data_IF_384118085883
#
_entry.id   IF_384118085883
#
_cell.length_a   1.000
_cell.length_b   1.000
_cell.length_c   1.000
_cell.angle_alpha   90.00
_cell.angle_beta   90.00
_cell.angle_gamma   90.00
#
_symmetry.space_group_name_H-M   'P 1'
#
loop_
_entity.id
_entity.type
_entity.pdbx_description
1 polymer ?
#
# COMPACT_ATOMS: atom_id res chain seq x y z
N UNK A 1 59.40 14.36 -18.15
CA UNK A 1 58.75 15.63 -17.54
C UNK A 1 57.42 15.33 -17.65
N UNK A 2 56.69 14.42 -17.24
CA UNK A 2 55.42 14.17 -16.78
C UNK A 2 54.88 14.64 -15.56
N UNK A 3 53.91 15.92 -15.81
CA UNK A 3 53.70 16.32 -14.65
C UNK A 3 52.51 17.23 -15.49
N UNK A 4 50.43 16.38 -15.33
CA UNK A 4 49.52 17.00 -15.61
C UNK A 4 48.46 16.57 -15.78
N UNK A 5 48.26 15.24 -16.15
CA UNK A 5 47.46 14.40 -16.81
C UNK A 5 46.46 14.43 -15.06
N UNK A 6 46.70 14.46 -14.18
CA UNK A 6 45.73 13.92 -13.05
C UNK A 6 44.67 15.04 -12.81
N UNK A 7 45.25 16.25 -13.02
CA UNK A 7 44.01 17.58 -12.85
C UNK A 7 43.44 18.03 -14.52
N UNK A 8 43.75 17.96 -15.61
CA UNK A 8 43.37 18.09 -15.99
C UNK A 8 41.66 17.03 -16.67
N UNK A 9 42.19 15.67 -16.09
CA UNK A 9 41.00 14.58 -15.82
C UNK A 9 40.17 14.80 -15.13
N UNK A 10 40.27 15.59 -14.06
CA UNK A 10 39.71 15.41 -12.62
C UNK A 10 38.58 17.17 -13.02
N UNK A 11 38.89 18.03 -13.70
CA UNK A 11 38.37 18.75 -14.02
C UNK A 11 37.14 18.59 -15.35
N UNK A 12 37.63 17.69 -16.15
CA UNK A 12 36.78 17.20 -17.05
C UNK A 12 35.72 16.02 -17.12
N UNK A 13 36.15 15.49 -15.70
CA UNK A 13 34.92 14.74 -14.81
C UNK A 13 34.05 15.98 -14.38
N UNK A 14 34.76 16.37 -13.52
CA UNK A 14 33.74 17.41 -13.06
C UNK A 14 32.77 18.22 -14.16
N UNK A 15 33.01 18.92 -14.73
CA UNK A 15 32.62 19.48 -15.74
C UNK A 15 31.36 18.57 -16.30
N UNK A 16 31.95 17.24 -16.85
CA UNK A 16 30.84 16.60 -17.33
C UNK A 16 29.88 16.10 -16.22
N UNK A 17 29.89 15.79 -15.39
CA UNK A 17 29.43 15.79 -14.16
C UNK A 17 28.07 16.55 -14.02
N UNK A 18 28.76 18.11 -14.48
CA UNK A 18 27.72 19.27 -13.93
C UNK A 18 26.65 19.08 -14.99
N UNK A 19 27.29 19.23 -16.32
CA UNK A 19 26.60 19.03 -17.26
C UNK A 19 25.63 18.25 -17.69
N UNK A 20 26.03 16.80 -17.17
CA UNK A 20 24.70 15.57 -16.93
C UNK A 20 23.78 15.89 -16.36
N UNK A 21 24.01 16.28 -15.04
CA UNK A 21 23.32 16.54 -14.08
C UNK A 21 22.29 17.66 -14.37
N UNK A 22 22.64 18.90 -15.42
CA UNK A 22 21.42 19.73 -15.73
C UNK A 22 21.07 19.40 -16.68
N UNK A 23 21.61 18.56 -17.61
CA UNK A 23 20.44 17.99 -18.86
C UNK A 23 19.57 16.82 -18.25
N UNK A 24 19.98 15.72 -17.63
CA UNK A 24 18.54 15.20 -16.35
C UNK A 24 17.92 16.00 -15.64
N UNK A 25 18.25 17.01 -15.22
CA UNK A 25 17.44 18.11 -14.45
C UNK A 25 16.23 18.20 -15.53
N UNK A 26 16.26 19.17 -16.77
CA UNK A 26 15.40 19.39 -17.85
C UNK A 26 15.05 18.27 -18.61
N UNK A 27 15.07 17.15 -17.99
CA UNK A 27 14.53 15.82 -18.72
C UNK A 27 15.52 15.54 -20.40
N UNK A 28 16.17 16.59 -20.63
CA UNK A 28 16.46 16.73 -22.20
C UNK A 28 17.68 15.40 -22.90
N UNK A 29 16.37 14.40 -23.16
CA UNK A 29 16.96 13.43 -23.88
C UNK A 29 18.31 13.71 -24.98
N UNK A 30 17.60 15.26 -25.64
CA UNK A 30 18.79 14.79 -27.15
C UNK A 30 20.27 15.61 -26.39
N UNK A 31 20.33 16.65 -25.46
CA UNK A 31 21.09 17.12 -24.81
C UNK A 31 21.98 15.87 -24.06
N UNK A 32 21.74 15.15 -23.27
CA UNK A 32 21.83 13.64 -22.70
C UNK A 32 22.67 13.03 -23.62
N UNK A 33 22.03 12.87 -25.01
CA UNK A 33 22.85 11.61 -25.69
C UNK A 33 24.17 12.64 -26.69
N UNK A 34 23.99 13.87 -26.68
CA UNK A 34 24.98 14.37 -27.23
C UNK A 34 26.04 14.87 -26.55
N UNK A 35 25.99 14.76 -25.47
CA UNK A 35 26.88 15.17 -24.14
C UNK A 35 27.55 13.84 -23.68
N UNK A 36 26.82 12.23 -24.02
CA UNK A 36 27.16 10.98 -23.51
C UNK A 36 28.43 11.16 -24.85
N UNK A 37 28.12 11.16 -26.15
CA UNK A 37 28.55 11.43 -27.21
C UNK A 37 30.02 12.03 -26.99
N UNK A 38 29.91 13.28 -26.77
CA UNK A 38 31.31 14.11 -26.55
C UNK A 38 32.09 13.54 -25.39
N UNK A 39 31.19 13.40 -24.27
CA UNK A 39 32.04 13.24 -23.21
C UNK A 39 32.64 11.45 -23.46
N UNK A 40 32.22 10.80 -24.28
CA UNK A 40 32.89 9.28 -24.15
C UNK A 40 34.16 9.38 -25.22
N UNK A 41 34.11 10.28 -26.35
CA UNK A 41 35.31 10.58 -27.29
C UNK A 41 36.46 11.24 -26.11
N UNK A 42 36.21 12.09 -24.79
CA UNK A 42 36.96 12.84 -24.18
C UNK A 42 37.57 11.46 -23.22
N UNK A 43 36.64 10.85 -22.35
CA UNK A 43 36.48 10.31 -21.23
C UNK A 43 36.75 9.11 -21.25
N UNK A 44 36.49 8.53 -22.33
CA UNK A 44 36.38 6.97 -22.89
C UNK A 44 35.14 6.59 -22.24
N UNK A 45 34.86 5.17 -23.11
CA UNK A 45 33.41 4.74 -22.40
C UNK A 45 33.17 4.31 -21.17
N UNK A 46 34.58 3.55 -20.45
CA UNK A 46 34.97 2.77 -19.36
C UNK A 46 34.56 3.57 -18.37
N UNK A 47 35.11 4.93 -17.92
CA UNK A 47 35.71 6.19 -17.38
C UNK A 47 34.22 7.18 -17.17
N UNK A 48 33.83 7.47 -18.63
CA UNK A 48 31.96 7.70 -18.69
C UNK A 48 31.12 7.40 -17.87
N UNK A 49 31.08 5.87 -18.38
CA UNK A 49 30.10 4.74 -17.52
C UNK A 49 30.26 4.97 -15.56
N UNK A 50 31.63 4.99 -15.61
CA UNK A 50 31.90 5.23 -14.01
C UNK A 50 31.19 6.02 -13.45
N UNK A 51 31.71 7.16 -14.31
CA UNK A 51 31.19 8.53 -13.76
C UNK A 51 29.58 9.03 -13.68
N UNK A 52 28.68 8.72 -14.60
CA UNK A 52 27.39 8.32 -14.75
C UNK A 52 27.11 7.35 -13.95
N UNK A 53 26.96 6.29 -13.41
CA UNK A 53 26.81 5.14 -12.32
C UNK A 53 27.07 5.89 -11.18
N UNK A 54 28.11 6.13 -11.08
CA UNK A 54 29.01 6.40 -8.99
C UNK A 54 28.80 7.97 -8.69
N UNK A 55 28.29 8.82 -9.70
CA UNK A 55 28.69 10.14 -9.38
C UNK A 55 27.16 10.99 -9.72
N UNK A 56 26.97 10.61 -10.97
CA UNK A 56 25.25 11.51 -11.67
C UNK A 56 23.99 11.13 -11.25
N UNK A 57 24.25 9.36 -11.06
CA UNK A 57 22.88 8.94 -10.56
C UNK A 57 22.95 8.85 -9.35
N UNK A 58 24.23 9.02 -8.13
CA UNK A 58 23.81 8.84 -7.56
C UNK A 58 23.43 10.62 -6.62
N UNK A 59 23.68 11.39 -7.35
CA UNK A 59 23.45 12.92 -6.97
C UNK A 59 21.95 13.68 -7.95
N UNK A 60 21.44 12.98 -8.80
CA UNK A 60 20.17 13.36 -9.20
C UNK A 60 19.22 12.69 -8.94
N UNK A 61 17.92 13.75 -8.37
CA UNK A 61 16.59 13.27 -7.97
C UNK A 61 16.11 11.82 -8.17
N UNK A 62 15.35 11.54 -7.56
CA UNK A 62 14.55 10.26 -7.75
C UNK A 62 13.96 10.09 -9.41
N UNK A 63 12.97 10.83 -9.40
CA UNK A 63 12.36 11.44 -11.03
C UNK A 63 13.23 11.38 -11.98
N UNK A 64 14.41 12.00 -12.05
CA UNK A 64 15.52 12.34 -12.76
C UNK A 64 15.72 10.83 -12.91
N UNK A 65 16.09 10.21 -12.12
CA UNK A 65 16.83 8.70 -11.96
C UNK A 65 16.17 7.45 -12.75
N UNK A 66 14.93 7.86 -11.96
CA UNK A 66 14.06 6.99 -12.47
C UNK A 66 13.19 7.28 -14.33
N UNK A 67 13.22 8.45 -14.75
CA UNK A 67 13.50 8.74 -15.71
C UNK A 67 14.14 8.33 -16.82
N UNK A 68 15.85 8.76 -16.61
CA UNK A 68 16.93 8.35 -17.45
C UNK A 68 17.00 6.51 -17.58
N UNK A 69 16.92 5.53 -16.24
CA UNK A 69 16.65 4.90 -16.71
C UNK A 69 15.46 3.93 -17.85
N UNK A 70 14.63 3.80 -17.15
CA UNK A 70 13.01 4.17 -18.24
C UNK A 70 13.41 4.83 -19.42
N UNK A 71 14.05 5.44 -19.69
CA UNK A 71 14.56 6.03 -21.41
C UNK A 71 15.19 5.01 -22.01
N UNK A 72 16.48 4.92 -21.43
CA UNK A 72 17.88 4.64 -21.81
C UNK A 72 17.80 2.94 -21.45
N UNK A 73 17.35 2.28 -20.98
CA UNK A 73 17.41 0.67 -20.32
C UNK A 73 16.19 0.48 -21.20
N UNK A 74 14.75 1.31 -21.13
CA UNK A 74 13.48 0.92 -21.90
C UNK A 74 13.37 0.29 -20.57
N UNK A 75 11.59 0.05 -20.64
CA UNK A 75 10.67 -0.11 -19.49
C UNK A 75 11.05 -1.75 -18.92
N UNK A 76 10.97 -2.58 -19.67
CA UNK A 76 10.76 -3.88 -19.36
C UNK A 76 12.49 -4.33 -18.61
N UNK A 77 13.62 -3.61 -18.74
CA UNK A 77 15.04 -3.40 -18.06
C UNK A 77 14.83 -3.18 -17.15
N UNK A 78 14.14 -1.91 -16.67
CA UNK A 78 13.92 -0.94 -15.83
C UNK A 78 13.52 -1.56 -14.86
N UNK A 79 12.05 -2.12 -14.75
CA UNK A 79 11.05 -3.21 -14.24
C UNK A 79 12.08 -4.48 -13.75
N UNK A 80 12.68 -5.22 -14.39
CA UNK A 80 13.42 -6.18 -13.96
C UNK A 80 14.77 -6.04 -13.04
N UNK A 81 15.39 -4.71 -13.16
CA UNK A 81 16.46 -4.19 -12.45
C UNK A 81 15.84 -3.83 -11.10
N UNK A 82 14.54 -3.52 -11.32
CA UNK A 82 13.69 -3.18 -9.86
C UNK A 82 13.12 -4.03 -9.04
N UNK A 83 12.63 -4.81 -9.73
CA UNK A 83 12.40 -6.00 -9.63
C UNK A 83 13.73 -6.97 -8.45
N UNK A 84 14.57 -6.92 -9.00
CA UNK A 84 16.04 -7.74 -8.59
C UNK A 84 16.11 -6.58 -7.49
N UNK A 85 16.73 -5.37 -7.29
CA UNK A 85 16.51 -4.48 -6.32
C UNK A 85 15.97 -4.88 -4.99
N UNK A 86 14.63 -4.57 -5.54
CA UNK A 86 13.57 -5.04 -4.15
C UNK A 86 14.02 -6.47 -3.39
N UNK A 87 13.99 -7.72 -4.68
CA UNK A 87 14.09 -8.61 -3.45
C UNK A 87 15.32 -8.70 -3.15
N UNK A 88 16.39 -8.15 -3.37
CA UNK A 88 17.92 -8.07 -2.40
C UNK A 88 17.69 -7.06 -1.11
N UNK A 89 16.95 -6.20 -1.31
CA UNK A 89 16.31 -5.30 -0.28
C UNK A 89 15.54 -6.24 1.04
N UNK A 90 14.28 -7.24 0.23
CA UNK A 90 13.93 -7.67 1.43
C UNK A 90 14.56 -9.17 1.97
N UNK A 91 15.37 -9.33 0.99
CA UNK A 91 16.78 -10.90 1.44
C UNK A 91 17.24 -9.73 2.53
N UNK A 92 17.62 -8.68 2.66
CA UNK A 92 18.74 -8.43 3.49
C UNK A 92 17.79 -8.35 4.85
N UNK A 93 16.74 -7.26 4.66
CA UNK A 93 15.50 -7.10 5.74
C UNK A 93 15.27 -8.50 6.92
N UNK A 94 14.92 -9.97 6.04
CA UNK A 94 14.94 -10.84 6.19
C UNK A 94 16.52 -11.54 7.39
N UNK A 95 17.18 -11.52 6.44
CA UNK A 95 18.34 -11.86 7.16
C UNK A 95 18.59 -11.35 8.24
N UNK A 96 18.37 -10.23 8.32
CA UNK A 96 18.61 -9.42 9.85
C UNK A 96 17.10 -9.43 11.09
N UNK A 97 16.43 -10.83 10.63
CA UNK A 97 15.78 -10.37 11.46
C UNK A 97 14.41 -9.83 11.35
N UNK A 98 13.94 -9.35 10.61
CA UNK A 98 12.79 -7.91 10.34
C UNK A 98 11.63 -9.09 10.03
N UNK A 99 10.44 -8.72 10.23
CA UNK A 99 9.33 -9.34 9.54
C UNK A 99 8.15 -8.69 8.05
N UNK A 100 8.20 -9.28 7.18
CA UNK A 100 7.28 -8.86 6.18
C UNK A 100 5.75 -7.92 6.99
N UNK A 101 5.54 -7.23 6.41
CA UNK A 101 4.23 -6.81 6.93
C UNK A 101 3.83 -5.80 7.86
N UNK A 102 5.32 -6.49 8.75
CA UNK A 102 5.44 -4.82 10.27
C UNK A 102 7.10 -4.03 10.30
N UNK A 103 7.70 -4.83 9.69
CA UNK A 103 9.08 -3.85 9.38
C UNK A 103 8.97 -3.25 7.95
N UNK A 104 8.81 -4.40 7.07
CA UNK A 104 8.82 -3.38 5.72
C UNK A 104 7.25 -4.10 4.67
N UNK A 105 7.05 -3.50 3.74
CA UNK A 105 5.85 -4.26 3.33
C UNK A 105 6.02 -3.48 1.74
N UNK A 106 5.15 -4.15 0.47
CA UNK A 106 5.11 -3.30 -0.58
C UNK A 106 3.77 -2.55 -0.75
N UNK A 107 4.06 -1.14 -0.92
CA UNK A 107 2.65 0.13 -1.05
C UNK A 107 2.08 -0.19 -2.22
N UNK A 108 1.11 0.19 -2.61
CA UNK A 108 0.31 -0.17 -3.94
C UNK A 108 0.24 0.40 -5.23
N UNK A 109 1.59 1.85 -5.16
CA UNK A 109 2.56 1.81 -6.51
C UNK A 109 3.97 0.87 -7.02
N UNK A 110 3.82 -0.18 -6.15
CA UNK A 110 4.88 -1.05 -5.80
C UNK A 110 6.43 -0.15 -4.83
N UNK A 111 6.24 1.01 -4.51
CA UNK A 111 7.31 1.32 -3.29
C UNK A 111 7.31 0.30 -2.44
N UNK A 112 8.45 0.43 -1.84
CA UNK A 112 8.54 -0.28 -0.51
C UNK A 112 8.64 0.48 0.31
N UNK A 113 7.49 -0.03 1.49
CA UNK A 113 7.39 0.85 2.58
C UNK A 113 8.70 -0.01 3.81
N UNK A 114 8.89 0.94 4.57
CA UNK A 114 9.97 0.06 5.92
C UNK A 114 9.67 1.00 6.61
N UNK A 115 9.90 0.11 8.48
CA UNK A 115 9.80 1.14 9.19
C UNK A 115 10.91 1.84 9.70
N UNK A 116 11.20 2.21 10.74
CA UNK A 116 12.46 3.36 10.88
C UNK A 116 13.44 2.15 11.61
N UNK A 117 12.81 1.03 12.16
CA UNK A 117 14.20 -0.05 12.31
C UNK A 117 14.52 -0.54 11.29
N UNK A 118 14.02 -1.16 10.35
CA UNK A 118 14.13 -1.67 9.04
C UNK A 118 15.24 -0.19 8.32
N UNK A 119 14.73 0.61 8.09
CA UNK A 119 15.60 1.94 7.55
C UNK A 119 16.83 2.07 8.34
N UNK A 120 16.92 1.59 9.74
CA UNK A 120 17.91 1.94 10.26
C UNK A 120 19.21 0.31 9.74
N UNK A 121 18.64 -0.33 10.08
CA UNK A 121 19.12 -2.00 9.43
C UNK A 121 20.09 -1.69 8.54
N UNK A 122 19.13 -1.07 7.48
CA UNK A 122 19.68 -0.60 5.56
C UNK A 122 20.63 0.09 5.68
N UNK A 123 20.47 1.32 6.50
CA UNK A 123 21.54 1.99 6.68
C UNK A 123 22.72 1.81 7.16
N UNK A 124 22.63 0.98 7.87
CA UNK A 124 24.12 0.55 8.62
C UNK A 124 24.83 -0.60 7.87
N UNK A 125 24.33 -1.13 6.84
CA UNK A 125 25.08 -2.17 5.94
C UNK A 125 25.26 -1.12 4.79
N UNK A 126 25.28 0.57 4.67
CA UNK A 126 26.01 1.15 3.46
C UNK A 126 27.27 1.37 3.73
N UNK A 127 28.06 1.77 3.04
CA UNK A 127 29.08 2.59 3.40
C UNK A 127 28.94 3.86 3.95
N UNK A 128 29.67 4.39 4.64
CA UNK A 128 29.14 5.94 5.54
C UNK A 128 28.63 6.81 3.98
N UNK A 129 29.76 6.83 3.28
CA UNK A 129 29.83 7.85 2.06
C UNK A 129 27.97 8.10 0.92
N UNK A 130 27.55 6.88 1.52
CA UNK A 130 26.38 6.48 0.56
C UNK A 130 24.96 6.85 1.35
N UNK A 131 25.70 6.90 2.71
CA UNK A 131 24.31 7.17 4.15
C UNK A 131 23.03 8.48 3.77
N UNK A 132 24.13 9.60 2.89
CA UNK A 132 23.47 10.95 2.80
C UNK A 132 22.58 10.77 1.62
N UNK A 133 22.89 10.44 -0.01
CA UNK A 133 22.53 9.91 -0.53
C UNK A 133 20.98 8.77 -0.73
N UNK A 134 21.11 7.81 -0.19
CA UNK A 134 20.32 6.86 0.41
C UNK A 134 18.81 7.55 0.76
N UNK A 135 19.03 8.35 1.75
CA UNK A 135 18.65 8.88 2.93
C UNK A 135 17.67 9.89 2.41
N UNK A 136 18.34 10.73 1.26
CA UNK A 136 17.29 11.20 0.53
C UNK A 136 16.64 10.50 -0.54
N UNK A 137 16.92 9.79 -1.32
CA UNK A 137 16.09 8.88 -1.89
C UNK A 137 15.04 7.83 -1.27
N UNK A 138 15.39 7.72 0.00
CA UNK A 138 14.01 7.20 1.08
C UNK A 138 13.09 8.30 1.52
N UNK A 139 13.17 9.55 1.34
CA UNK A 139 12.52 10.56 1.61
C UNK A 139 11.84 11.08 0.60
N UNK A 140 10.80 9.89 0.00
CA UNK A 140 9.77 10.70 -0.71
C UNK A 140 8.45 9.79 -1.38
N UNK A 141 7.92 9.09 0.01
CA UNK A 141 6.49 9.74 -0.35
C UNK A 141 5.66 9.33 0.89
N UNK A 142 4.57 10.55 1.14
CA UNK A 142 3.98 10.62 2.22
C UNK A 142 3.03 9.07 2.21
N UNK A 143 3.45 7.77 3.25
CA UNK A 143 2.74 6.63 3.19
C UNK A 143 1.29 6.99 3.18
N UNK A 144 0.24 7.04 2.03
CA UNK A 144 -0.93 7.17 2.56
C UNK A 144 -1.63 6.72 3.70
N UNK A 145 -2.35 7.40 4.77
CA UNK A 145 -2.71 6.76 5.66
C UNK A 145 -3.29 5.47 5.33
N UNK A 146 -3.37 4.40 6.20
CA UNK A 146 -3.99 3.28 6.05
C UNK A 146 -5.13 3.36 5.50
N UNK A 147 -5.96 4.69 6.28
CA UNK A 147 -7.58 5.11 5.75
C UNK A 147 -7.42 5.52 4.24
N UNK A 148 -6.77 6.45 3.86
CA UNK A 148 -6.83 7.08 2.62
C UNK A 148 -6.02 5.83 1.51
N UNK A 149 -5.60 4.86 1.43
CA UNK A 149 -4.83 3.67 0.78
C UNK A 149 -6.02 2.80 0.55
N UNK A 150 -6.97 2.48 1.74
CA UNK A 150 -8.17 1.61 1.77
C UNK A 150 -9.46 2.36 1.08
N UNK A 151 -9.37 3.95 1.28
CA UNK A 151 -10.54 4.61 0.58
C UNK A 151 -10.45 4.86 -1.04
N UNK A 152 -8.86 4.58 -1.03
CA UNK A 152 -8.25 4.96 -2.90
C UNK A 152 -8.47 3.32 -3.71
N UNK A 153 -8.72 2.33 -2.73
CA UNK A 153 -8.48 1.11 -3.52
C UNK A 153 -10.67 0.32 -3.43
N UNK A 154 -11.11 1.22 -2.81
CA UNK A 154 -12.30 1.06 -2.62
C UNK A 154 -12.87 2.33 -3.75
N UNK A 155 -12.74 3.19 -3.92
CA UNK A 155 -13.23 4.44 -4.68
C UNK A 155 -14.15 5.54 -4.11
N UNK A 156 -14.24 5.36 -3.04
CA UNK A 156 -15.29 6.35 -1.85
C UNK A 156 -14.51 6.51 -0.43
N UNK A 157 -15.54 7.81 0.50
CA UNK A 157 -14.65 7.86 1.66
C UNK A 157 -15.15 7.04 2.74
N UNK A 158 -14.71 5.74 2.30
CA UNK A 158 -15.73 4.67 3.04
C UNK A 158 -15.60 4.67 4.50
N UNK A 159 -14.61 4.88 4.82
CA UNK A 159 -14.25 5.49 6.35
C UNK A 159 -15.21 7.05 7.26
N UNK A 160 -15.18 7.87 6.34
CA UNK A 160 -16.29 8.83 6.63
C UNK A 160 -17.90 8.66 6.48
N UNK A 161 -18.38 7.69 5.33
CA UNK A 161 -19.32 6.95 5.13
C UNK A 161 -20.05 6.12 6.29
N UNK A 162 -18.73 5.05 6.92
CA UNK A 162 -18.67 4.60 8.25
C UNK A 162 -19.27 4.85 9.25
N UNK A 163 -18.26 5.74 9.41
CA UNK A 163 -18.84 6.36 11.11
C UNK A 163 -19.95 7.34 11.03
N UNK A 164 -20.85 8.06 9.75
CA UNK A 164 -22.03 8.71 9.83
C UNK A 164 -23.18 7.62 10.35
N UNK A 165 -22.67 6.46 9.82
CA UNK A 165 -23.34 5.60 9.82
C UNK A 165 -23.56 4.66 10.77
N UNK A 166 -22.70 4.74 11.64
CA UNK A 166 -22.36 3.74 12.87
C UNK A 166 -23.03 5.04 13.85
N UNK A 167 -22.33 6.17 13.44
CA UNK A 167 -22.66 7.27 14.61
C UNK A 167 -24.61 7.38 14.51
N UNK A 168 -25.34 7.35 13.89
CA UNK A 168 -27.16 6.93 13.33
C UNK A 168 -27.03 5.72 14.13
N UNK A 169 -26.44 4.29 13.42
CA UNK A 169 -26.90 3.05 14.91
C UNK A 169 -26.87 3.83 15.67
N UNK A 170 -25.49 3.63 16.56
CA UNK A 170 -25.51 3.44 17.95
C UNK A 170 -26.74 4.39 18.66
N UNK A 171 -26.83 5.53 17.99
CA UNK A 171 -28.19 6.68 18.73
C UNK A 171 -29.49 5.40 19.19
N UNK A 172 -29.40 4.82 18.64
CA UNK A 172 -31.21 3.57 18.59
C UNK A 172 -30.51 2.49 19.48
N UNK A 173 -29.42 2.12 19.20
CA UNK A 173 -28.72 0.56 20.24
C UNK A 173 -28.74 1.23 22.00
N UNK A 174 -29.11 0.54 22.65
CA UNK A 174 -28.48 0.50 23.96
C UNK A 174 -27.31 0.57 24.17
N UNK A 175 -26.93 0.75 25.73
CA UNK A 175 -25.21 0.98 25.10
C UNK A 175 -24.81 -0.25 25.32
N UNK A 176 -25.04 -1.36 25.77
CA UNK A 176 -24.51 -2.70 25.91
C UNK A 176 -24.78 -3.29 24.05
N UNK A 177 -25.56 -2.99 22.97
CA UNK A 177 -25.35 -3.30 22.09
C UNK A 177 -24.71 -2.61 21.40
N UNK A 178 -24.80 -1.31 21.95
CA UNK A 178 -23.86 -0.18 21.28
C UNK A 178 -22.45 -0.84 21.55
N UNK A 179 -21.71 -0.89 22.54
CA UNK A 179 -20.62 -1.76 23.08
C UNK A 179 -20.33 -2.88 21.92
N UNK A 180 -20.94 -3.71 21.88
CA UNK A 180 -20.99 -5.02 21.02
C UNK A 180 -20.83 -4.46 19.32
N UNK A 181 -21.61 -3.73 18.70
CA UNK A 181 -21.59 -3.53 17.41
C UNK A 181 -20.45 -2.68 17.36
N UNK A 182 -19.74 -1.76 18.04
CA UNK A 182 -18.36 -1.20 17.97
C UNK A 182 -17.50 -2.23 18.00
N UNK A 183 -17.42 -2.81 18.96
CA UNK A 183 -16.21 -4.09 18.87
C UNK A 183 -16.12 -4.95 17.97
N UNK A 184 -17.43 -5.54 17.56
CA UNK A 184 -17.28 -6.75 16.21
C UNK A 184 -17.00 -5.54 15.08
N UNK A 185 -17.32 -4.51 14.74
CA UNK A 185 -17.03 -3.94 13.52
C UNK A 185 -15.72 -3.30 13.83
N UNK A 186 -14.60 -3.21 14.74
CA UNK A 186 -13.31 -2.96 14.73
C UNK A 186 -12.49 -4.20 14.72
N UNK A 187 -12.96 -5.19 15.50
CA UNK A 187 -12.15 -6.27 15.03
C UNK A 187 -12.36 -6.84 13.84
N UNK A 188 -13.26 -6.71 13.29
CA UNK A 188 -13.44 -7.10 11.90
C UNK A 188 -12.44 -6.54 10.67
N UNK A 189 -12.75 -4.60 11.27
CA UNK A 189 -12.09 -4.29 10.30
C UNK A 189 -10.82 -4.21 10.47
N UNK A 190 -10.19 -4.68 11.71
CA UNK A 190 -8.48 -4.83 11.90
C UNK A 190 -8.39 -5.49 11.85
N UNK A 191 -8.77 -6.85 11.95
CA UNK A 191 -8.45 -8.13 11.71
C UNK A 191 -7.99 -8.65 9.50
N UNK A 192 -8.88 -7.56 9.45
CA UNK A 192 -8.58 -7.64 7.72
C UNK A 192 -7.23 -6.74 7.51
N UNK A 193 -7.33 -5.74 8.31
CA UNK A 193 -6.05 -4.36 7.96
C UNK A 193 -5.57 -4.27 8.78
N UNK A 194 -4.88 -4.87 9.20
CA UNK A 194 -3.79 -4.75 11.03
C UNK A 194 -3.04 -3.38 10.62
N UNK A 195 -2.75 -2.59 9.23
CA UNK A 195 -2.56 -1.42 9.07
C UNK A 195 -3.34 -0.29 10.22
N UNK A 196 -4.57 -0.60 10.08
CA UNK A 196 -5.36 0.32 11.01
C UNK A 196 -5.09 0.42 12.91
N UNK A 197 -4.86 -0.65 13.24
CA UNK A 197 -4.24 -0.41 14.40
C UNK A 197 -3.06 0.07 14.60
N UNK A 198 -1.99 0.46 13.80
CA UNK A 198 -0.44 0.84 13.89
C UNK A 198 -1.13 2.84 13.77
N UNK A 199 -2.19 3.26 13.47
CA UNK A 199 -2.77 5.18 13.07
C UNK A 199 -3.34 5.22 13.94
N UNK A 200 -3.61 4.36 15.31
CA UNK A 200 -4.61 4.39 16.16
C UNK A 200 -6.36 4.93 15.70
N UNK A 201 -6.52 4.24 14.26
CA UNK A 201 -7.94 4.38 14.01
C UNK A 201 -8.99 4.37 14.68
N UNK A 202 -8.63 2.84 15.58
CA UNK A 202 -9.65 2.09 16.74
C UNK A 202 -10.22 3.24 17.46
N UNK A 203 -9.38 4.33 18.45
CA UNK A 203 -10.06 4.90 19.15
C UNK A 203 -10.21 6.28 18.53
N UNK A 204 -9.62 6.79 17.39
CA UNK A 204 -10.18 7.80 16.41
C UNK A 204 -11.48 7.61 15.97
N UNK A 205 -12.07 6.30 15.38
CA UNK A 205 -13.14 6.20 15.19
C UNK A 205 -14.27 5.71 16.38
N UNK A 206 -13.51 5.26 17.13
CA UNK A 206 -14.73 5.07 18.17
C UNK A 206 -15.52 6.65 19.04
N UNK A 207 -14.08 7.45 18.86
CA UNK A 207 -14.31 8.79 19.58
C UNK A 207 -15.33 9.53 18.81
N UNK A 208 -15.31 9.38 16.84
CA UNK A 208 -15.89 9.87 16.31
C UNK A 208 -17.46 9.78 16.03
N UNK A 209 -17.70 8.58 16.46
CA UNK A 209 -18.67 7.92 16.22
C UNK A 209 -19.74 8.19 17.90
N UNK A 210 -18.89 8.15 18.71
CA UNK A 210 -19.73 8.92 20.30
C UNK A 210 -20.08 10.24 20.36
N UNK A 211 -19.11 11.02 19.86
CA UNK A 211 -19.23 12.60 19.64
C UNK A 211 -20.43 13.14 19.64
N UNK A 212 -22.18 12.28 19.68
CA UNK A 212 -23.09 12.88 19.51
C UNK A 212 -23.98 12.83 20.37
N UNK A 213 -23.04 11.76 21.53
CA UNK A 213 -24.32 11.39 22.37
C UNK A 213 -23.43 12.08 23.83
N UNK A 214 -24.27 12.17 24.86
CA UNK A 214 -23.92 12.70 26.36
C UNK A 214 -22.60 11.80 27.08
N UNK A 215 -21.67 12.56 27.85
CA UNK A 215 -20.84 12.04 27.93
C UNK A 215 -21.24 10.66 29.05
N UNK A 216 -22.08 10.60 29.61
CA UNK A 216 -22.20 9.93 30.73
C UNK A 216 -22.64 8.39 29.84
N UNK A 217 -23.55 8.57 28.46
CA UNK A 217 -23.57 7.91 27.73
C UNK A 217 -23.05 6.95 27.54
N UNK A 218 -21.95 8.13 26.59
CA UNK A 218 -20.45 7.65 26.10
C UNK A 218 -19.24 6.91 26.94
N UNK A 219 -19.28 7.19 28.07
CA UNK A 219 -18.77 6.24 29.50
C UNK A 219 -19.82 5.04 29.21
N UNK A 220 -20.71 5.14 29.77
CA UNK A 220 -21.65 3.74 30.06
C UNK A 220 -21.00 2.59 28.91
N UNK A 221 -20.82 3.22 27.46
CA UNK A 221 -20.71 2.03 26.45
C UNK A 221 -19.55 1.77 26.32
N UNK A 222 -18.37 2.89 26.19
CA UNK A 222 -16.70 2.22 26.57
C UNK A 222 -16.43 1.76 27.91
N UNK A 223 -17.23 1.51 29.10
CA UNK A 223 -16.87 0.92 30.17
C UNK A 223 -17.65 -0.62 30.53
N UNK A 224 -18.68 -0.74 29.21
CA UNK A 224 -19.45 -2.18 29.57
C UNK A 224 -18.55 -2.95 29.27
N UNK A 225 -18.58 -4.08 30.54
CA UNK A 225 -18.10 -5.03 30.56
C UNK A 225 -18.21 -6.86 29.55
N UNK A 226 -19.32 -6.42 28.60
CA UNK A 226 -19.50 -7.23 27.73
C UNK A 226 -18.44 -7.93 27.04
N UNK A 227 -17.68 -8.69 26.74
CA UNK A 227 -16.59 -9.75 26.34
C UNK A 227 -16.82 -10.70 25.17
N UNK A 228 -18.39 -10.78 25.11
CA UNK A 228 -18.60 -11.47 23.81
C UNK A 228 -20.39 -11.03 23.69
N UNK A 229 -20.62 -10.31 22.60
CA UNK A 229 -21.72 -9.85 22.25
C UNK A 229 -22.38 -11.12 21.00
N UNK A 230 -23.41 -11.74 21.18
CA UNK A 230 -23.93 -12.61 20.54
C UNK A 230 -24.86 -11.17 19.63
N UNK A 231 -23.88 -10.87 18.33
CA UNK A 231 -24.34 -9.60 17.56
C UNK A 231 -24.82 -9.81 15.95
N UNK A 232 -25.63 -9.85 15.77
CA UNK A 232 -26.00 -9.99 14.05
C UNK A 232 -25.22 -9.44 12.71
N UNK A 233 -24.53 -10.18 12.68
CA UNK A 233 -23.04 -9.46 11.21
C UNK A 233 -24.19 -9.32 10.16
N UNK A 234 -25.03 -9.67 9.96
CA UNK A 234 -25.92 -8.99 8.67
C UNK A 234 -26.14 -7.49 8.96
N UNK A 235 -25.92 -6.77 10.21
CA UNK A 235 -26.09 -5.16 10.20
C UNK A 235 -24.68 -4.56 9.67
N UNK A 236 -23.94 -5.42 10.39
CA UNK A 236 -22.94 -5.01 9.80
C UNK A 236 -22.37 -5.16 8.30
N UNK A 237 -22.89 -6.61 7.93
CA UNK A 237 -22.60 -6.55 6.23
C UNK A 237 -23.71 -5.44 5.61
N UNK A 238 -24.41 -4.58 6.01
CA UNK A 238 -25.54 -3.68 5.49
C UNK A 238 -24.55 -2.12 5.49
N UNK A 239 -23.97 -1.95 6.75
CA UNK A 239 -23.38 -0.74 7.13
C UNK A 239 -22.58 -0.76 6.19
N UNK A 240 -21.40 -1.85 5.98
CA UNK A 240 -19.92 -2.04 5.52
C UNK A 240 -20.60 -1.84 3.43
N UNK A 241 -21.39 -2.00 3.56
CA UNK A 241 -21.62 -2.32 1.57
C UNK A 241 -22.29 -1.10 2.03
N UNK A 242 -23.17 -0.35 2.39
CA UNK A 242 -23.41 0.98 2.42
C UNK A 242 -22.78 2.41 1.92
N UNK A 243 -21.38 1.69 3.44
CA UNK A 243 -20.65 3.04 3.40
C UNK A 243 -19.83 2.78 2.05
N UNK A 244 -19.54 1.70 1.17
CA UNK A 244 -18.92 1.15 0.08
C UNK A 244 -19.96 2.25 -1.36
N UNK A 245 -20.96 2.70 -0.93
CA UNK A 245 -21.99 3.13 -1.39
C UNK A 245 -22.45 2.27 -2.84
N UNK A 246 -23.07 1.06 -2.17
CA UNK A 246 -23.36 -0.14 -2.48
C UNK A 246 -24.86 0.28 -1.90
N UNK A 247 -26.04 0.02 -3.33
CA UNK A 247 -26.98 0.74 -3.94
C UNK A 247 -28.10 -0.18 -3.66
N UNK A 248 -27.58 -1.48 -3.53
CA UNK A 248 -28.71 -2.94 -3.11
C UNK A 248 -28.31 -3.34 -1.32
N UNK A 249 -27.44 -2.86 -0.72
CA UNK A 249 -27.18 -3.21 0.48
C UNK A 249 -28.68 -3.79 1.23
N UNK A 250 -29.56 -3.22 1.03
CA UNK A 250 -31.38 -3.57 1.38
C UNK A 250 -31.63 -4.83 1.22
N UNK A 251 -31.29 -5.15 -0.09
CA UNK A 251 -31.27 -6.75 -0.34
C UNK A 251 -31.27 -7.56 0.83
N UNK A 252 -29.95 -7.53 1.50
CA UNK A 252 -29.97 -8.56 2.40
C UNK A 252 -31.00 -8.52 3.74
N UNK A 253 -31.74 -7.50 3.66
CA UNK A 253 -32.60 -8.03 4.66
C UNK A 253 -34.03 -8.71 4.33
N UNK A 254 -34.41 -9.00 3.47
CA UNK A 254 -35.43 -9.44 2.88
C UNK A 254 -35.49 -11.12 3.84
N UNK A 255 -36.87 -10.95 3.56
CA UNK A 255 -37.78 -12.31 3.98
C UNK A 255 -37.01 -13.90 2.68
N UNK A 256 -36.37 -13.31 1.58
CA UNK A 256 -35.54 -14.04 0.61
C UNK A 256 -34.16 -13.73 0.88
N UNK A 257 -33.29 -12.75 1.46
CA UNK A 257 -32.15 -12.56 1.63
C UNK A 257 -30.83 -13.18 1.67
N UNK A 258 -30.42 -13.85 0.44
CA UNK A 258 -29.39 -14.75 -0.39
C UNK A 258 -28.39 -13.16 -0.18
N UNK A 259 -27.15 -13.53 0.69
CA UNK A 259 -25.98 -12.59 0.73
C UNK A 259 -25.36 -12.90 -0.94
N UNK A 260 -25.12 -12.21 -1.92
CA UNK A 260 -24.74 -12.26 -3.36
C UNK A 260 -23.72 -12.44 -3.50
N UNK A 261 -22.90 -13.44 -4.28
CA UNK A 261 -21.60 -13.53 -4.58
C UNK A 261 -20.59 -12.17 -4.80
N UNK A 262 -21.56 -11.13 -5.10
CA UNK A 262 -20.86 -10.02 -5.45
C UNK A 262 -20.83 -9.29 -4.64
N UNK A 263 -21.99 -8.85 -3.64
CA UNK A 263 -22.18 -8.80 -2.15
C UNK A 263 -20.96 -9.18 -1.44
N UNK A 264 -20.51 -10.62 -1.20
CA UNK A 264 -19.43 -11.44 -0.61
C UNK A 264 -18.39 -10.83 -1.03
N UNK A 265 -17.63 -10.45 -2.31
CA UNK A 265 -16.72 -9.67 -3.00
C UNK A 265 -16.02 -8.69 -2.54
N UNK A 266 -17.32 -7.39 -2.39
CA UNK A 266 -17.09 -6.32 -1.62
C UNK A 266 -16.41 -6.94 -0.54
N UNK A 267 -17.29 -7.03 0.15
CA UNK A 267 -17.32 -7.55 1.72
C UNK A 267 -15.34 -7.70 2.24
N UNK A 268 -15.37 -9.03 1.24
CA UNK A 268 -13.79 -9.27 1.42
C UNK A 268 -12.89 -8.58 0.91
N UNK A 269 -13.55 -7.37 0.24
CA UNK A 269 -11.82 -6.43 0.75
C UNK A 269 -11.80 -5.47 1.98
N UNK A 270 -13.12 -5.20 2.70
CA UNK A 270 -13.04 -4.83 3.95
C UNK A 270 -13.03 -5.16 5.19
N UNK A 271 -13.47 -6.36 4.85
CA UNK A 271 -13.82 -7.26 6.53
C UNK A 271 -13.44 -9.05 6.80
N UNK A 272 -12.90 -9.00 7.75
CA UNK A 272 -12.65 -10.55 8.22
C UNK A 272 -13.58 -10.60 9.33
N UNK A 273 -14.58 -12.05 8.75
CA UNK A 273 -15.47 -12.17 10.15
C UNK A 273 -14.54 -13.20 11.25
N UNK A 274 -15.19 -14.14 11.99
CA UNK A 274 -15.02 -15.08 11.84
C UNK A 274 -14.83 -16.12 11.32
N UNK A 275 -15.78 -16.21 10.21
CA UNK A 275 -15.20 -17.37 8.65
C UNK A 275 -14.76 -15.70 7.99
N UNK A 276 -13.65 -16.54 7.14
CA UNK A 276 -13.17 -16.13 5.82
C UNK A 276 -14.27 -15.88 4.86
N UNK A 277 -14.96 -14.79 4.49
CA UNK A 277 -15.32 -14.34 3.27
C UNK A 277 -14.76 -15.39 2.03
N UNK A 278 -13.58 -15.30 1.43
CA UNK A 278 -12.89 -15.83 0.52
C UNK A 278 -13.17 -17.05 0.76
N UNK A 279 -13.41 -18.14 1.85
CA UNK A 279 -14.05 -19.85 1.84
C UNK A 279 -15.47 -19.84 1.53
N UNK A 280 -15.86 -18.83 2.12
CA UNK A 280 -17.46 -18.94 1.78
C UNK A 280 -18.09 -18.23 0.17
N UNK A 281 -17.00 -17.49 -0.36
CA UNK A 281 -16.98 -17.14 -2.00
C UNK A 281 -17.03 -18.61 -2.63
N UNK A 282 -15.40 -19.21 -2.65
CA UNK A 282 -14.86 -20.42 -2.93
C UNK A 282 -16.11 -21.40 -2.62
N UNK A 283 -16.88 -22.06 -1.51
CA UNK A 283 -17.69 -23.09 -1.31
C UNK A 283 -18.79 -22.92 -2.72
N UNK A 284 -19.67 -21.04 -2.44
CA UNK A 284 -20.79 -20.84 -3.38
C UNK A 284 -20.16 -20.93 -4.98
N UNK A 285 -18.97 -20.52 -5.35
CA UNK A 285 -18.70 -20.70 -6.65
C UNK A 285 -18.61 -22.50 -7.79
N UNK A 286 -17.75 -23.26 -6.30
CA UNK A 286 -17.70 -24.36 -6.42
C UNK A 286 -19.60 -24.95 -6.73
N UNK A 287 -20.63 -24.46 -5.59
CA UNK A 287 -21.44 -24.93 -6.03
C UNK A 287 -22.26 -24.64 -6.99
N UNK A 288 -22.26 -23.27 -7.44
CA UNK A 288 -22.62 -23.03 -8.98
C UNK A 288 -22.09 -23.79 -10.11
N UNK A 289 -21.11 -23.82 -9.96
CA UNK A 289 -20.27 -24.90 -10.91
C UNK A 289 -20.62 -26.19 -11.45
N UNK A 290 -20.77 -26.77 -10.08
CA UNK A 290 -22.02 -27.97 -10.07
C UNK A 290 -23.26 -28.38 -10.52
N UNK A 291 -23.95 -27.20 -10.06
CA UNK A 291 -24.95 -27.29 -10.49
C UNK A 291 -25.05 -26.84 -12.28
N UNK A 292 -24.18 -26.00 -12.99
CA UNK A 292 -24.30 -26.05 -14.15
C UNK A 292 -24.02 -27.08 -14.67
N UNK A 293 -23.14 -27.89 -14.59
CA UNK A 293 -22.94 -28.96 -14.73
C UNK A 293 -23.68 -30.17 -14.72
N UNK A 294 -24.76 -30.20 -14.01
CA UNK A 294 -25.45 -31.33 -14.01
C UNK A 294 -26.59 -30.72 -14.55
N UNK A 295 -27.37 -29.33 -14.68
CA UNK A 295 -28.23 -28.69 -15.88
C UNK A 295 -27.90 -28.81 -17.39
N UNK A 296 -26.02 -29.45 -18.04
CA UNK A 296 -25.68 -29.73 -19.38
C UNK A 296 -25.81 -31.67 -18.77
N UNK A 297 -26.11 -32.16 -18.38
CA UNK A 297 -26.20 -33.68 -18.36
C UNK A 297 -27.47 -33.94 -19.70
N UNK A 298 -27.57 -34.46 -20.49
CA UNK A 298 -28.93 -34.46 -21.37
C UNK A 298 -29.68 -36.06 -20.56
N UNK A 299 -30.44 -35.45 -20.49
CA UNK A 299 -31.57 -36.71 -19.92
C UNK A 299 -31.59 -37.62 -20.48
N UNK A 300 -30.81 -39.00 -19.65
CA UNK A 300 -30.99 -40.35 -20.00
C UNK A 300 -32.80 -40.75 -20.15
N UNK A 301 -32.93 -40.40 -21.43
CA UNK A 301 -35.02 -40.87 -21.59
C UNK A 301 -34.85 -42.34 -20.70
N UNK A 302 -35.88 -42.46 -20.32
CA UNK A 302 -36.31 -43.56 -20.29
C UNK A 302 -37.07 -44.37 -21.08
#
# INVERSE_FOLDING_TARGET
>A
MEINGFGENKDQAVSAKRQLLKALSCRDKTAINSLIARWQTILGAEKLTALIVNEVMVECDSDSHSWFCQTFFGQSQYAQMHRKAESNIFRILIGEGLEPGKDFSFGLSGEIIISDRAQQILLSQLPKERIPSFEAQLQSSPVPSPVAAIEQQLGCPFFTNLTEIATQQIQMLNNSQAAAYLGVLLAGLVKRHPALQSVDFPTLFIFRTLKGLSPERAMAILNDPQTDPEFDETIIFQHLLAAMEDTEYHRIAGLDGVISIEHLKKLDLVWCGDRRISEIIAMMEKWHSRKEIRSQEPGTGS
#
